data_IF_915677070356
#
_entry.id   IF_915677070356
#
_cell.length_a   1.000
_cell.length_b   1.000
_cell.length_c   1.000
_cell.angle_alpha   90.00
_cell.angle_beta   90.00
_cell.angle_gamma   90.00
#
_symmetry.space_group_name_H-M   'P 1'
#
loop_
_entity.id
_entity.type
_entity.pdbx_description
1 polymer ?
#
# COMPACT_ATOMS: atom_id res chain seq x y z
N UNK A 1 -7.85 6.48 13.96
CA UNK A 1 -8.07 7.65 12.72
C UNK A 1 -8.63 7.22 11.36
N UNK A 2 -9.92 7.88 11.15
CA UNK A 2 -10.28 7.04 9.73
C UNK A 2 -9.53 7.77 8.33
N UNK A 3 -8.55 6.92 8.39
CA UNK A 3 -8.21 6.72 6.84
C UNK A 3 -8.73 6.81 5.84
N UNK A 4 -10.06 7.08 5.24
CA UNK A 4 -11.13 6.95 4.73
C UNK A 4 -10.45 8.76 3.79
N UNK A 5 -9.91 9.56 4.80
CA UNK A 5 -9.41 11.29 4.17
C UNK A 5 -8.19 10.93 2.59
N UNK A 6 -7.14 10.25 3.07
CA UNK A 6 -6.19 9.78 2.58
C UNK A 6 -6.39 9.14 1.01
N UNK A 7 -7.25 8.47 1.16
CA UNK A 7 -7.56 7.69 -0.39
C UNK A 7 -9.03 8.20 -1.04
N UNK A 8 -10.30 8.54 -0.17
CA UNK A 8 -10.80 9.85 -0.59
C UNK A 8 -10.64 11.03 -1.16
N UNK A 9 -9.65 12.14 -0.37
CA UNK A 9 -8.92 12.91 -1.36
C UNK A 9 -8.08 12.63 -2.43
N UNK A 10 -7.45 11.47 -2.34
CA UNK A 10 -6.75 11.23 -3.88
C UNK A 10 -8.13 10.84 -5.15
N UNK A 11 -9.14 9.88 -4.96
CA UNK A 11 -10.10 9.81 -5.64
C UNK A 11 -11.22 10.65 -5.92
N UNK A 12 -11.11 11.95 -5.04
CA UNK A 12 -12.13 13.25 -5.83
C UNK A 12 -10.81 14.10 -6.43
N UNK A 13 -9.45 14.11 -5.92
CA UNK A 13 -9.16 14.70 -7.07
C UNK A 13 -8.52 14.04 -8.26
N UNK A 14 -8.72 13.41 -8.71
CA UNK A 14 -8.57 13.13 -9.87
C UNK A 14 -9.60 11.94 -10.29
N UNK A 15 -10.56 12.67 -9.44
CA UNK A 15 -12.19 12.42 -10.06
C UNK A 15 -11.80 10.93 -10.36
N UNK A 16 -11.34 9.53 -9.67
CA UNK A 16 -11.13 8.24 -10.34
C UNK A 16 -12.40 7.27 -9.92
N UNK A 17 -12.99 6.44 -11.09
CA UNK A 17 -13.73 5.08 -10.55
C UNK A 17 -13.30 4.11 -9.76
N UNK A 18 -14.10 3.83 -9.56
CA UNK A 18 -14.41 2.65 -8.17
C UNK A 18 -13.15 1.57 -7.87
N UNK A 19 -13.17 0.85 -9.11
CA UNK A 19 -11.41 0.09 -9.33
C UNK A 19 -10.02 0.80 -9.18
N UNK A 20 -10.23 1.88 -10.19
CA UNK A 20 -8.97 3.39 -9.82
C UNK A 20 -8.34 3.27 -8.55
N UNK A 21 -9.49 3.53 -7.88
CA UNK A 21 -9.63 4.26 -6.24
C UNK A 21 -9.25 2.87 -5.58
N UNK A 22 -9.81 1.79 -5.67
CA UNK A 22 -9.38 0.19 -5.20
C UNK A 22 -8.13 0.23 -5.04
N UNK A 23 -7.48 0.07 -6.61
CA UNK A 23 -6.19 0.07 -6.48
C UNK A 23 -5.01 0.92 -6.54
N UNK A 24 -5.16 2.82 -6.68
CA UNK A 24 -4.04 3.38 -6.57
C UNK A 24 -4.42 3.98 -4.80
N UNK A 25 -5.77 3.48 -4.19
CA UNK A 25 -5.60 3.18 -2.68
C UNK A 25 -4.51 2.25 -1.65
N UNK A 26 -4.92 0.94 -2.50
CA UNK A 26 -4.02 -0.17 -1.97
C UNK A 26 -2.27 0.63 -2.32
N UNK A 27 -2.06 1.24 -3.13
CA UNK A 27 -0.94 1.21 -3.57
C UNK A 27 -0.82 2.56 -2.70
N UNK A 28 -1.48 3.68 -2.02
CA UNK A 28 -0.90 4.94 -1.50
C UNK A 28 -0.94 4.31 0.08
N UNK A 29 -1.90 3.41 0.41
CA UNK A 29 -1.62 2.44 1.73
C UNK A 29 -0.55 2.16 2.10
N UNK A 30 0.29 1.43 0.83
CA UNK A 30 1.82 0.36 1.24
C UNK A 30 2.62 1.65 0.92
N UNK A 31 2.52 2.82 0.21
CA UNK A 31 3.38 3.78 -0.09
C UNK A 31 3.74 4.29 1.29
N UNK A 32 2.18 4.54 1.97
CA UNK A 32 2.32 5.86 3.35
C UNK A 32 3.14 4.60 3.91
N UNK A 33 3.06 3.53 4.58
CA UNK A 33 3.78 2.46 5.20
C UNK A 33 5.21 2.07 4.82
N UNK A 34 5.42 2.18 3.75
CA UNK A 34 7.14 2.15 3.29
C UNK A 34 7.86 3.47 3.36
N UNK A 35 7.14 4.46 3.00
CA UNK A 35 7.27 6.01 3.53
C UNK A 35 7.69 6.71 4.77
N UNK A 36 6.50 5.58 5.64
CA UNK A 36 6.95 5.32 7.49
C UNK A 36 8.47 4.62 8.27
N UNK A 37 8.95 3.65 7.40
CA UNK A 37 10.06 3.39 7.55
C UNK A 37 11.17 4.08 6.93
N UNK A 38 11.30 5.21 6.21
CA UNK A 38 12.34 5.67 5.92
C UNK A 38 12.82 6.55 7.28
N UNK A 39 14.65 6.87 7.24
CA UNK A 39 15.05 7.11 7.95
C UNK A 39 14.92 8.69 8.39
N UNK A 40 15.00 9.43 7.54
CA UNK A 40 15.50 10.87 7.85
C UNK A 40 14.32 11.91 6.93
N UNK A 41 13.88 12.70 7.40
CA UNK A 41 13.10 13.45 7.17
C UNK A 41 12.87 14.05 5.65
N UNK A 42 14.21 14.06 5.38
CA UNK A 42 14.15 14.25 3.34
C UNK A 42 14.11 13.21 3.08
N UNK A 43 13.72 11.93 3.44
CA UNK A 43 13.85 10.82 2.50
C UNK A 43 12.69 10.75 1.74
N UNK A 44 12.37 10.80 0.70
CA UNK A 44 11.69 10.31 -0.01
C UNK A 44 11.26 9.00 -0.85
N UNK A 45 10.66 8.46 -0.53
CA UNK A 45 10.34 7.20 -1.61
C UNK A 45 9.38 7.54 -2.69
N UNK A 46 9.44 6.73 -3.70
CA UNK A 46 8.80 6.82 -4.95
C UNK A 46 8.08 4.96 -5.23
N UNK A 47 6.97 4.62 -5.36
CA UNK A 47 6.42 3.46 -5.38
C UNK A 47 5.87 3.95 -7.26
N UNK A 48 6.05 3.06 -7.90
CA UNK A 48 5.29 2.96 -9.20
C UNK A 48 5.23 1.64 -9.61
N UNK A 49 4.08 1.58 -10.00
CA UNK A 49 3.58 0.38 -11.22
C UNK A 49 3.23 0.93 -12.27
N UNK A 50 4.04 0.01 -13.03
CA UNK A 50 3.28 0.48 -14.81
C UNK A 50 3.26 -1.50 -15.57
N UNK A 51 1.80 -1.26 -15.32
CA UNK A 51 1.33 -2.43 -16.30
C UNK A 51 0.57 -2.32 -17.58
N UNK A 52 0.59 -3.36 -18.10
CA UNK A 52 -0.14 -3.76 -19.80
C UNK A 52 -1.38 -3.29 -19.10
N UNK A 53 -2.06 -3.32 -18.13
CA UNK A 53 -3.33 -3.52 -17.95
C UNK A 53 -4.22 -1.74 -18.54
N UNK A 54 -5.87 -1.63 -18.49
CA UNK A 54 -5.95 -0.45 -18.98
C UNK A 54 -5.78 0.53 -18.06
N UNK A 55 -5.70 0.48 -16.49
CA UNK A 55 -5.05 1.33 -15.70
C UNK A 55 -3.94 2.39 -16.10
N UNK A 56 -3.27 1.30 -16.95
CA UNK A 56 -1.93 1.71 -17.09
C UNK A 56 -0.83 1.93 -16.28
N UNK A 57 -0.50 3.23 -15.74
CA UNK A 57 0.67 3.25 -14.60
C UNK A 57 0.06 3.55 -13.84
N UNK A 58 0.56 3.54 -12.48
CA UNK A 58 0.55 4.01 -10.70
C UNK A 58 1.57 4.78 -10.42
N UNK A 59 1.90 5.54 -9.76
CA UNK A 59 2.88 6.59 -9.15
C UNK A 59 2.38 6.78 -7.39
N UNK A 60 2.87 6.75 -6.34
CA UNK A 60 3.05 7.39 -5.12
C UNK A 60 4.47 7.53 -4.62
N UNK A 61 4.22 8.67 -3.98
CA UNK A 61 5.35 9.39 -3.48
C UNK A 61 5.14 9.25 -2.15
N UNK A 62 5.85 9.05 -1.09
CA UNK A 62 5.43 8.90 0.26
C UNK A 62 7.13 9.77 0.70
N UNK A 63 6.77 10.33 2.13
CA UNK A 63 7.83 11.19 3.42
C UNK A 63 7.37 9.78 4.84
N UNK A 64 8.71 10.05 5.50
CA UNK A 64 8.89 9.58 7.20
C UNK A 64 7.56 10.30 7.54
N UNK A 65 7.00 11.71 7.40
CA UNK A 65 6.21 12.31 8.24
C UNK A 65 4.86 11.81 8.00
N UNK A 66 4.44 11.05 6.76
CA UNK A 66 3.51 10.63 6.45
C UNK A 66 2.37 11.32 5.11
N UNK A 67 3.23 12.45 4.57
CA UNK A 67 2.87 12.81 3.65
C UNK A 67 3.10 11.73 2.80
N UNK A 68 1.49 12.01 1.86
CA UNK A 68 1.38 10.70 1.01
C UNK A 68 0.59 11.52 -0.43
N UNK A 69 1.34 11.32 -1.67
CA UNK A 69 0.38 11.89 -2.90
C UNK A 69 0.89 10.79 -4.21
N UNK A 70 -0.26 10.60 -4.78
CA UNK A 70 -0.36 9.37 -6.47
C UNK A 70 -1.35 9.72 -6.85
N UNK A 71 -1.57 9.50 -8.42
CA UNK A 71 -1.84 9.47 -9.15
C UNK A 71 -1.65 8.04 -9.94
N UNK A 72 -3.07 7.78 -11.01
CA UNK A 72 -3.26 6.79 -11.85
C UNK A 72 -3.37 7.66 -13.15
N UNK A 73 -2.48 6.36 -14.48
CA UNK A 73 -2.56 6.99 -15.75
C UNK A 73 -4.39 7.00 -16.92
N UNK A 74 -4.93 5.98 -16.10
CA UNK A 74 -5.96 6.17 -16.44
C UNK A 74 -7.30 5.92 -15.08
N UNK A 75 -7.74 7.00 -14.70
CA UNK A 75 -8.82 7.04 -13.40
C UNK A 75 -10.20 6.78 -13.94
N UNK A 76 -10.58 6.74 -15.33
CA UNK A 76 -11.93 6.45 -15.46
C UNK A 76 -12.23 5.41 -15.60
N UNK A 77 -10.99 4.34 -15.53
CA UNK A 77 -11.02 2.63 -15.92
C UNK A 77 -12.55 1.96 -15.59
N UNK A 78 -12.55 1.33 -16.33
CA UNK A 78 -14.54 0.52 -16.49
C UNK A 78 -14.07 -1.02 -16.41
N UNK A 79 -14.00 -1.95 -15.52
CA UNK A 79 -13.90 -3.07 -15.86
C UNK A 79 -15.32 -4.38 -15.72
N UNK A 80 -15.99 -5.24 -15.78
CA UNK A 80 -16.82 -5.96 -15.41
C UNK A 80 -16.66 -6.24 -13.75
N UNK A 81 -17.41 -6.61 -13.67
CA UNK A 81 -17.12 -7.65 -11.70
C UNK A 81 -16.40 -8.99 -12.02
N UNK A 82 -15.57 -9.30 -11.58
CA UNK A 82 -15.25 -10.80 -11.88
C UNK A 82 -15.13 -11.33 -10.16
N UNK A 83 -16.24 -12.36 -10.46
CA UNK A 83 -16.94 -13.23 -9.24
C UNK A 83 -17.62 -12.29 -7.93
N UNK A 84 -17.87 -11.05 -8.39
CA UNK A 84 -18.73 -9.87 -7.76
C UNK A 84 -17.63 -9.15 -7.19
N UNK A 85 -16.58 -9.11 -7.59
CA UNK A 85 -15.39 -8.23 -6.81
C UNK A 85 -14.85 -7.42 -7.76
N UNK A 86 -14.65 -6.38 -7.78
CA UNK A 86 -13.15 -5.68 -8.20
C UNK A 86 -12.00 -6.36 -8.93
N UNK A 87 -12.34 -6.46 -10.39
CA UNK A 87 -10.64 -7.01 -11.35
C UNK A 87 -9.60 -6.24 -10.59
N UNK A 88 -8.78 -6.05 -9.93
CA UNK A 88 -7.50 -5.17 -9.92
C UNK A 88 -6.24 -5.80 -10.98
N UNK A 89 -6.36 -7.43 -10.27
CA UNK A 89 -5.09 -7.68 -11.40
C UNK A 89 -5.56 -7.38 -12.69
N UNK A 90 -6.57 -7.97 -13.54
CA UNK A 90 -7.11 -7.29 -14.71
C UNK A 90 -6.73 -5.59 -15.36
N UNK A 91 -6.67 -5.02 -14.29
CA UNK A 91 -6.95 -3.77 -14.45
C UNK A 91 -5.56 -3.20 -14.50
N UNK A 92 -4.55 -3.62 -13.50
CA UNK A 92 -3.32 -3.52 -13.44
C UNK A 92 -2.18 -4.01 -14.80
N UNK A 93 -2.94 -5.30 -15.13
CA UNK A 93 -2.04 -6.17 -16.22
C UNK A 93 -0.97 -6.70 -15.82
N UNK A 94 0.15 -7.30 -16.25
CA UNK A 94 1.64 -7.80 -16.26
C UNK A 94 2.51 -6.35 -16.14
N UNK A 95 3.61 -6.64 -15.33
CA UNK A 95 4.53 -5.13 -15.22
C UNK A 95 5.24 -5.26 -14.42
N UNK A 96 5.66 -4.11 -14.27
CA UNK A 96 6.80 -4.15 -13.39
C UNK A 96 6.62 -3.01 -12.08
N UNK A 97 6.56 -3.47 -10.50
CA UNK A 97 6.85 -2.44 -9.90
C UNK A 97 8.26 -2.01 -9.59
N UNK A 98 8.17 -0.55 -9.37
CA UNK A 98 9.66 -0.02 -8.66
C UNK A 98 9.30 0.83 -7.69
N UNK A 99 10.46 0.47 -6.45
CA UNK A 99 10.66 1.19 -6.20
C UNK A 99 12.03 1.76 -5.90
N UNK A 100 11.62 3.43 -5.89
CA UNK A 100 12.82 4.52 -6.12
C UNK A 100 12.88 5.07 -4.54
N UNK A 101 14.10 4.99 -3.73
CA UNK A 101 14.48 5.81 -1.96
C UNK A 101 15.57 6.70 -2.37
N UNK A 102 14.73 8.34 -2.71
CA UNK A 102 15.62 9.38 -2.41
C UNK A 102 16.25 9.45 -1.03
N UNK A 103 17.29 9.19 -1.31
CA UNK A 103 17.87 9.29 0.75
C UNK A 103 19.20 10.31 0.72
N UNK A 104 19.22 11.08 -0.16
CA UNK A 104 20.34 12.54 -0.23
C UNK A 104 21.70 12.02 -1.04
N UNK A 105 21.35 10.82 -1.72
CA UNK A 105 22.53 10.07 -2.79
C UNK A 105 22.65 10.59 -3.55
N UNK A 106 24.05 11.13 -4.28
CA UNK A 106 24.09 11.78 -5.98
C UNK A 106 22.83 10.93 -7.19
N UNK A 107 22.84 9.49 -6.61
CA UNK A 107 21.82 8.93 -6.96
C UNK A 107 20.75 8.20 -6.42
N UNK A 108 19.48 8.71 -6.34
CA UNK A 108 18.24 7.60 -5.40
C UNK A 108 18.77 5.72 -5.79
N UNK A 109 18.50 4.86 -4.93
CA UNK A 109 18.52 3.54 -4.64
C UNK A 109 17.02 3.52 -5.86
N UNK A 110 17.47 2.07 -6.69
CA UNK A 110 15.86 1.55 -7.39
C UNK A 110 16.14 0.18 -7.59
N UNK A 111 14.76 -0.40 -6.89
CA UNK A 111 14.52 -1.54 -6.81
C UNK A 111 13.30 -1.95 -7.90
N UNK A 112 13.81 -2.72 -8.85
CA UNK A 112 12.79 -3.23 -9.28
C UNK A 112 12.06 -4.96 -9.76
N UNK A 113 11.36 -5.13 -9.52
CA UNK A 113 10.42 -6.84 -9.77
C UNK A 113 9.38 -6.29 -10.61
N UNK A 114 8.96 -7.52 -10.89
CA UNK A 114 7.96 -7.87 -11.63
C UNK A 114 6.52 -8.01 -10.74
N UNK A 115 5.91 -7.95 -11.68
CA UNK A 115 4.09 -7.77 -10.81
C UNK A 115 3.74 -9.79 -10.95
N UNK A 116 3.70 -10.31 -9.86
CA UNK A 116 2.87 -11.72 -9.67
C UNK A 116 1.91 -11.73 -9.75
N UNK A 117 0.85 -11.15 -9.08
CA UNK A 117 -0.36 -11.16 -8.76
C UNK A 117 -1.22 -9.67 -9.55
N UNK A 118 -0.38 -9.05 -10.27
CA UNK A 118 -0.80 -7.57 -9.91
C UNK A 118 -2.03 -7.05 -8.96
N UNK A 119 -2.13 -7.44 -7.90
CA UNK A 119 -3.13 -7.37 -6.22
C UNK A 119 -2.56 -6.46 -5.35
N UNK A 120 -1.22 -5.89 -5.58
CA UNK A 120 -0.52 -4.84 -5.09
C UNK A 120 -0.02 -5.36 -3.89
N UNK A 121 -0.11 -6.24 -2.89
CA UNK A 121 0.01 -6.44 -1.72
C UNK A 121 0.56 -7.67 -1.77
N UNK A 122 0.12 -8.64 -2.77
CA UNK A 122 1.41 -9.37 -3.19
C UNK A 122 2.71 -9.42 -3.66
N UNK A 123 2.20 -8.62 -5.11
CA UNK A 123 3.78 -7.64 -5.75
C UNK A 123 4.43 -7.28 -4.55
N UNK A 124 4.03 -6.42 -3.41
CA UNK A 124 5.01 -5.58 -2.25
C UNK A 124 5.39 -6.64 -1.49
N UNK A 125 5.00 -7.54 -1.56
CA UNK A 125 5.41 -8.65 -0.37
C UNK A 125 6.69 -9.35 -1.16
N UNK A 126 5.95 -9.84 -2.75
CA UNK A 126 7.33 -9.59 -3.17
C UNK A 126 8.90 -9.44 -3.51
N UNK A 127 8.36 -7.67 -3.96
CA UNK A 127 9.58 -6.74 -3.81
C UNK A 127 10.64 -6.96 -2.70
N UNK A 128 9.77 -6.78 -1.03
CA UNK A 128 10.65 -7.11 -0.21
C UNK A 128 11.77 -7.91 -0.13
N UNK A 129 10.68 -9.47 -0.63
CA UNK A 129 11.19 -10.62 -0.36
C UNK A 129 12.81 -10.86 -1.81
N UNK A 130 12.70 -10.24 -2.89
CA UNK A 130 13.46 -10.50 -3.56
C UNK A 130 14.31 -9.05 -4.00
N UNK A 131 14.01 -8.15 -3.98
CA UNK A 131 14.63 -6.83 -3.97
C UNK A 131 15.33 -6.03 -2.53
N UNK A 132 14.98 -6.60 -1.51
CA UNK A 132 15.41 -6.30 -0.23
C UNK A 132 15.24 -7.20 0.09
N UNK A 133 15.57 -8.45 -0.05
CA UNK A 133 15.74 -9.84 1.32
C UNK A 133 15.36 -9.47 2.05
N UNK A 134 14.15 -8.89 2.25
CA UNK A 134 13.78 -9.23 4.23
C UNK A 134 12.28 -10.21 3.49
N UNK A 135 12.44 -10.84 4.80
CA UNK A 135 10.96 -12.24 4.44
C UNK A 135 9.78 -11.09 4.92
N UNK A 136 8.75 -10.97 4.29
CA UNK A 136 7.79 -10.02 4.47
C UNK A 136 6.49 -10.66 3.81
N UNK A 137 5.65 -10.09 5.33
CA UNK A 137 4.08 -10.02 4.49
C UNK A 137 3.11 -8.74 4.56
N UNK A 138 2.47 -8.61 3.82
CA UNK A 138 1.82 -7.26 3.23
C UNK A 138 0.72 -7.60 2.97
N UNK A 139 -0.46 -6.46 3.69
CA UNK A 139 -1.77 -7.06 3.44
C UNK A 139 -2.51 -5.22 3.09
N UNK A 140 -3.18 -5.38 2.02
CA UNK A 140 -3.64 -3.81 1.86
C UNK A 140 -5.42 -4.45 1.97
N UNK A 141 -6.77 -3.17 2.08
CA UNK A 141 -7.59 -3.69 1.88
C UNK A 141 -8.32 -2.01 1.51
N UNK A 142 -9.05 -1.80 0.64
CA UNK A 142 -9.68 -0.47 0.66
C UNK A 142 -11.19 -1.38 0.54
N UNK A 143 -12.01 0.04 1.31
CA UNK A 143 -13.60 -1.13 1.34
C UNK A 143 -14.13 0.22 0.28
N UNK A 144 -15.46 0.23 -0.59
CA UNK A 144 -16.36 1.07 -1.25
C UNK A 144 -17.79 1.11 -1.05
N UNK A 145 -18.49 2.20 -0.47
CA UNK A 145 -19.66 2.08 -0.62
C UNK A 145 -19.82 2.21 -1.68
N UNK A 146 -21.59 1.86 -1.34
CA UNK A 146 -22.30 1.89 -3.20
C UNK A 146 -22.52 2.72 -3.85
N UNK A 147 -22.39 4.12 -3.13
CA UNK A 147 -22.65 5.39 -3.57
C UNK A 147 -21.00 5.65 -4.36
N UNK A 148 -19.83 5.13 -4.42
CA UNK A 148 -18.68 5.12 -4.72
C UNK A 148 -17.75 6.09 -3.68
N UNK A 149 -17.68 6.24 -2.45
CA UNK A 149 -17.55 6.71 -1.38
C UNK A 149 -16.49 5.43 -0.89
N UNK A 150 -15.13 5.95 -0.25
CA UNK A 150 -14.48 5.23 -0.14
C UNK A 150 -14.65 5.31 1.45
N UNK A 151 -15.46 4.15 1.92
CA UNK A 151 -15.92 3.62 3.40
C UNK A 151 -14.26 3.69 4.45
N UNK A 152 -13.38 2.83 4.27
CA UNK A 152 -12.38 2.08 4.76
C UNK A 152 -11.26 1.99 3.70
N UNK A 153 -9.92 2.81 3.78
CA UNK A 153 -8.99 2.13 3.44
C UNK A 153 -7.90 1.64 4.61
N UNK A 154 -6.85 0.63 4.17
CA UNK A 154 -5.69 0.27 5.74
C UNK A 154 -5.13 -1.00 5.15
N UNK A 155 -4.07 -1.28 5.73
CA UNK A 155 -3.18 -2.15 5.92
C UNK A 155 -2.13 -2.69 6.86
N UNK A 156 -0.95 -3.52 6.40
CA UNK A 156 -0.20 -4.03 7.22
C UNK A 156 1.25 -4.10 6.21
N UNK A 157 2.65 -3.82 7.00
CA UNK A 157 3.46 -4.60 6.56
C UNK A 157 4.34 -5.43 7.65
N UNK A 158 4.23 -6.44 7.63
CA UNK A 158 5.00 -7.22 8.78
C UNK A 158 6.36 -8.00 8.30
N UNK A 159 7.73 -7.73 8.83
CA UNK A 159 9.05 -7.82 8.37
C UNK A 159 9.51 -8.88 9.70
N UNK A 160 9.75 -9.72 8.96
CA UNK A 160 10.97 -10.57 10.03
C UNK A 160 12.34 -9.98 10.19
N UNK A 161 12.72 -10.02 11.65
CA UNK A 161 14.34 -9.59 11.26
C UNK A 161 14.96 -10.61 11.48
N UNK A 162 16.41 -10.34 11.96
CA UNK A 162 17.21 -11.24 11.51
C UNK A 162 17.65 -11.19 12.96
N UNK A 163 17.80 -12.77 13.19
CA UNK A 163 17.53 -13.96 14.40
C UNK A 163 16.04 -14.20 15.10
N UNK A 164 15.03 -13.94 14.46
CA UNK A 164 13.80 -14.45 14.34
C UNK A 164 13.89 -16.02 14.28
N UNK A 165 13.33 -16.59 15.72
CA UNK A 165 13.48 -18.52 15.95
C UNK A 165 12.23 -19.03 14.47
N UNK A 166 13.04 -20.01 14.50
CA UNK A 166 12.18 -21.08 13.46
C UNK A 166 10.75 -20.70 14.27
N UNK A 167 10.64 -21.30 15.32
CA UNK A 167 9.29 -21.45 15.75
C UNK A 167 8.17 -20.24 16.42
N UNK A 168 9.29 -19.22 16.48
CA UNK A 168 8.43 -17.68 15.82
C UNK A 168 7.79 -17.55 14.62
N UNK A 169 9.24 -18.14 13.46
CA UNK A 169 8.63 -17.64 12.65
C UNK A 169 6.73 -18.43 12.15
N UNK A 170 7.42 -19.91 11.99
CA UNK A 170 6.67 -20.72 12.31
C UNK A 170 4.77 -20.64 12.50
N UNK A 171 4.78 -20.05 13.88
CA UNK A 171 3.94 -19.50 14.47
C UNK A 171 2.81 -17.96 13.94
N UNK A 172 4.25 -16.93 13.30
CA UNK A 172 3.51 -15.78 12.57
C UNK A 172 3.38 -16.08 11.22
N UNK A 173 3.88 -16.95 10.54
CA UNK A 173 3.15 -18.35 9.72
C UNK A 173 1.63 -18.46 9.77
N UNK A 174 1.77 -19.24 10.76
CA UNK A 174 0.34 -19.95 11.29
C UNK A 174 -0.92 -18.86 11.19
N UNK A 175 -0.64 -18.01 11.92
CA UNK A 175 -1.09 -16.84 12.36
C UNK A 175 -1.87 -16.28 11.07
N UNK A 176 -0.91 -15.82 10.06
CA UNK A 176 -1.43 -14.76 8.62
C UNK A 176 -2.01 -15.85 7.82
N UNK A 177 -1.91 -17.21 7.68
CA UNK A 177 -2.76 -17.86 7.19
C UNK A 177 -4.35 -17.93 7.73
N UNK A 178 -4.33 -17.55 8.98
CA UNK A 178 -5.67 -17.57 9.64
C UNK A 178 -6.42 -16.42 9.73
N UNK A 179 -5.60 -15.26 9.49
CA UNK A 179 -6.43 -13.67 9.64
C UNK A 179 -7.63 -13.85 8.27
N UNK A 180 -8.65 -13.17 8.96
CA UNK A 180 -9.14 -12.33 7.59
C UNK A 180 -8.41 -11.89 6.71
N UNK A 181 -9.46 -11.52 5.63
CA UNK A 181 -8.39 -10.31 4.93
C UNK A 181 -8.57 -8.65 5.55
N UNK A 182 -7.80 -8.10 5.23
CA UNK A 182 -7.73 -6.35 5.65
C UNK A 182 -8.90 -6.11 5.41
N UNK A 183 -9.92 -6.04 3.91
CA UNK A 183 -11.02 -6.27 4.25
C UNK A 183 -12.43 -6.03 5.15
N UNK A 184 -12.03 -7.65 5.11
CA UNK A 184 -13.20 -8.02 6.60
C UNK A 184 -12.71 -7.41 7.80
N UNK A 185 -11.89 -7.06 7.62
CA UNK A 185 -10.86 -6.79 9.34
C UNK A 185 -11.65 -5.26 9.53
N UNK A 186 -11.35 -4.18 8.17
CA UNK A 186 -11.91 -2.91 8.33
C UNK A 186 -13.73 -2.87 8.36
N UNK A 187 -14.32 -4.06 7.63
CA UNK A 187 -15.54 -3.75 7.56
C UNK A 187 -16.35 -3.97 8.99
N UNK A 188 -15.67 -4.88 9.53
CA UNK A 188 -15.57 -4.91 11.21
C UNK A 188 -15.61 -3.97 12.18
N UNK A 189 -14.81 -2.62 11.18
CA UNK A 189 -14.11 -1.94 12.29
C UNK A 189 -13.35 -1.69 12.62
N UNK A 190 -12.37 -2.07 12.73
CA UNK A 190 -11.31 -2.81 13.59
C UNK A 190 -10.42 -1.23 13.57
N UNK A 191 -9.64 -0.74 14.38
CA UNK A 191 -8.45 0.24 14.09
C UNK A 191 -7.29 -0.72 13.87
N UNK A 192 -5.92 0.26 13.36
CA UNK A 192 -4.80 -0.28 13.22
C UNK A 192 -4.42 -0.90 14.10
N UNK A 193 -4.27 -0.16 15.05
CA UNK A 193 -4.09 -1.02 16.47
C UNK A 193 -4.63 -2.79 16.66
N UNK A 194 -5.96 -2.59 16.73
CA UNK A 194 -6.79 -3.69 16.97
C UNK A 194 -6.46 -4.99 15.81
N UNK A 195 -5.98 -4.22 14.55
CA UNK A 195 -5.49 -5.53 13.43
C UNK A 195 -4.31 -5.79 14.11
N UNK A 196 -3.51 -5.05 14.26
CA UNK A 196 -2.09 -5.25 14.70
C UNK A 196 -2.17 -6.40 16.13
N UNK A 197 -2.94 -6.00 17.37
CA UNK A 197 -3.94 -6.98 18.35
C UNK A 197 -4.29 -8.18 17.83
N UNK A 198 -4.81 -8.18 16.73
CA UNK A 198 -5.74 -9.16 16.25
C UNK A 198 -4.48 -10.27 15.36
N UNK A 199 -3.93 -9.55 14.91
CA UNK A 199 -2.67 -10.29 14.03
C UNK A 199 -1.49 -10.86 15.33
N UNK A 200 -0.94 -10.21 16.09
CA UNK A 200 0.63 -10.18 16.85
C UNK A 200 0.03 -9.96 18.19
N UNK A 201 -0.58 -10.31 18.97
CA UNK A 201 -1.34 -9.84 20.42
C UNK A 201 -0.71 -11.09 21.38
N UNK A 202 -0.41 -12.19 20.85
CA UNK A 202 -0.02 -13.28 21.79
C UNK A 202 1.41 -13.16 21.40
N UNK A 203 2.13 -12.24 20.61
CA UNK A 203 3.70 -12.21 20.52
C UNK A 203 4.25 -10.91 20.92
N UNK A 204 3.67 -10.45 21.93
CA UNK A 204 4.60 -9.15 22.94
C UNK A 204 4.10 -8.33 22.07
N UNK A 205 3.18 -8.07 21.18
CA UNK A 205 3.01 -6.83 20.73
C UNK A 205 2.86 -5.33 21.57
N UNK A 206 4.43 -4.48 21.14
CA UNK A 206 4.72 -3.19 21.37
C UNK A 206 4.36 -2.14 20.18
N UNK A 207 3.45 -1.11 20.41
CA UNK A 207 3.27 -0.23 19.80
C UNK A 207 4.33 1.02 20.09
N UNK A 208 4.99 1.18 19.11
CA UNK A 208 6.34 1.80 20.12
C UNK A 208 6.07 3.68 19.26
N UNK A 209 5.40 4.09 18.15
CA UNK A 209 4.88 5.07 17.47
C UNK A 209 3.52 5.11 16.69
N UNK A 210 2.80 6.35 16.17
CA UNK A 210 1.73 6.41 15.54
C UNK A 210 1.73 7.82 14.54
N UNK A 211 2.32 7.74 13.62
CA UNK A 211 2.31 8.64 12.64
C UNK A 211 1.08 9.13 11.83
N UNK A 212 0.79 10.26 12.03
CA UNK A 212 -0.44 11.15 11.45
C UNK A 212 -0.39 10.75 9.54
N UNK A 213 -1.00 10.43 9.11
CA UNK A 213 -1.11 10.21 7.14
C UNK A 213 -2.39 10.89 6.80
N UNK A 214 -1.51 11.53 5.71
CA UNK A 214 -2.64 12.80 4.71
C UNK A 214 -1.92 12.34 3.36
N UNK A 215 -3.27 13.30 2.45
CA UNK A 215 -3.08 13.16 1.04
C UNK A 215 -2.01 14.45 1.11
N UNK A 216 -0.83 14.76 0.32
CA UNK A 216 -0.12 16.03 0.54
C UNK A 216 0.55 16.29 -1.21
N UNK A 217 -0.38 16.72 -2.06
CA UNK A 217 0.19 17.57 -2.94
C UNK A 217 0.79 18.97 -3.16
N UNK A 218 2.35 18.89 -3.02
CA UNK A 218 2.82 20.52 -3.12
C UNK A 218 3.29 20.57 -4.54
N UNK A 219 2.61 19.95 -5.83
CA UNK A 219 2.40 20.23 -6.78
C UNK A 219 1.86 21.68 -7.75
N UNK A 220 3.07 22.51 -7.70
CA UNK A 220 2.38 23.74 -8.40
C UNK A 220 2.55 24.38 -9.43
N UNK A 221 2.25 25.05 -10.70
CA UNK A 221 2.75 25.50 -11.74
C UNK A 221 4.03 26.21 -11.90
N UNK A 222 4.14 26.77 -10.50
CA UNK A 222 5.73 27.55 -10.42
C UNK A 222 6.37 26.37 -10.42
N UNK A 223 6.36 25.39 -9.62
CA UNK A 223 7.51 24.54 -9.46
C UNK A 223 7.74 23.27 -10.78
N UNK A 224 6.97 23.76 -11.60
CA UNK A 224 7.11 22.40 -12.71
C UNK A 224 7.43 23.39 -13.78
N UNK A 225 7.08 24.63 -14.09
CA UNK A 225 8.02 25.33 -15.01
C UNK A 225 9.41 25.78 -14.63
#
# INVERSE_FOLDING_TARGET
YKRQGLVEEAKERHNMSPIATVALGRLLTGGAMMGAMMKNDADILTVQIKGNGPIGSMTVTANPKGEVKGFVGNPQVMLPLKDGKLDIADAVGIGVLSVIKDIGLKEPYVGDTILITSEIADDLTYYFANSEQVPSSVGLGVLMNKDNTVEQAGGFIIQLMPGATDEFIDKLEARIKEIKSVTAMLEEGMTPEQILEHILGDMELDILDTIPTKFYCNCSKDRVS
#
